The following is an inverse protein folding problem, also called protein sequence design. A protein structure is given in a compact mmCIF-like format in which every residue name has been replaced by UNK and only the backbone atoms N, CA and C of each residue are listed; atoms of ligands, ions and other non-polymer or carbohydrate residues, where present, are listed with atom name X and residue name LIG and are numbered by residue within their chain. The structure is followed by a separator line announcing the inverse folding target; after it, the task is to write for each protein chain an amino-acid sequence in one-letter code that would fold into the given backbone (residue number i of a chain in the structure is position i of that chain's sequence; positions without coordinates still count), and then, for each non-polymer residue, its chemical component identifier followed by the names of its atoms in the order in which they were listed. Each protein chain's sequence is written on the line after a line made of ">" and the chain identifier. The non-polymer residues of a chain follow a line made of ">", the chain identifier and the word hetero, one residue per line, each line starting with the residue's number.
data_IF_696499249216
#
_entry.id   IF_696499249216
#
_cell.length_a   1.000
_cell.length_b   1.000
_cell.length_c   1.000
_cell.angle_alpha   90.00
_cell.angle_beta   90.00
_cell.angle_gamma   90.00
#
_symmetry.space_group_name_H-M   'P 1'
#
loop_
_entity.id
_entity.type
_entity.pdbx_description
1 polymer ?
#
# COMPACT_ATOMS: atom_id res chain seq x y z
N UNK A 1 -5.36 45.63 -28.99
CA UNK A 1 -4.50 44.25 -29.66
C UNK A 1 -3.72 43.28 -28.78
N UNK A 2 -2.45 44.28 -28.78
CA UNK A 2 -1.41 44.15 -27.85
C UNK A 2 -1.69 43.49 -26.52
N UNK A 3 -2.70 44.19 -25.76
CA UNK A 3 -3.09 43.54 -24.77
C UNK A 3 -3.75 42.11 -24.41
N UNK A 4 -4.26 41.76 -25.44
CA UNK A 4 -4.71 40.48 -25.51
C UNK A 4 -4.16 39.56 -26.05
N UNK A 5 -3.06 39.65 -26.89
CA UNK A 5 -2.03 38.35 -27.18
C UNK A 5 -1.18 38.55 -26.06
N UNK A 6 -1.26 39.56 -25.17
CA UNK A 6 -0.31 39.48 -23.92
C UNK A 6 -1.27 38.57 -23.13
N UNK A 7 -1.67 38.37 -22.94
CA UNK A 7 -2.72 37.86 -22.19
C UNK A 7 -2.68 36.02 -22.78
N UNK A 8 -2.64 36.10 -23.64
CA UNK A 8 -3.07 34.56 -24.62
C UNK A 8 -1.40 33.75 -24.24
N UNK A 9 -0.72 34.55 -24.51
CA UNK A 9 0.33 33.83 -24.29
C UNK A 9 1.06 33.48 -22.85
N UNK A 10 0.56 34.68 -21.84
CA UNK A 10 1.00 34.43 -20.44
C UNK A 10 0.32 33.08 -20.05
N UNK A 11 -1.02 32.70 -20.69
CA UNK A 11 -1.97 31.59 -20.40
C UNK A 11 -1.28 30.03 -20.80
N UNK A 12 -0.89 30.31 -22.06
CA UNK A 12 -0.02 29.36 -22.80
C UNK A 12 1.13 28.68 -22.07
N UNK A 13 1.49 30.14 -21.70
CA UNK A 13 3.11 29.56 -20.92
C UNK A 13 2.95 29.11 -19.35
N UNK A 14 1.53 29.44 -18.48
CA UNK A 14 1.17 28.50 -17.41
C UNK A 14 1.00 27.82 -17.39
N UNK A 15 -0.23 27.08 -18.97
CA UNK A 15 -0.36 25.83 -18.95
C UNK A 15 0.86 24.93 -19.09
N UNK A 16 1.84 25.36 -19.93
CA UNK A 16 2.73 24.10 -20.50
C UNK A 16 3.88 24.33 -19.20
N UNK A 17 3.79 25.07 -18.21
CA UNK A 17 4.44 24.80 -17.05
C UNK A 17 3.75 24.07 -15.70
N UNK A 18 2.77 24.17 -16.10
CA UNK A 18 2.01 23.16 -15.57
C UNK A 18 2.04 21.38 -15.78
N UNK A 19 1.77 21.16 -17.19
CA UNK A 19 2.18 20.14 -17.50
C UNK A 19 3.43 19.32 -17.36
N UNK A 20 4.53 20.42 -17.68
CA UNK A 20 5.90 19.84 -17.01
C UNK A 20 6.11 19.61 -15.40
N UNK A 21 5.29 20.41 -14.70
CA UNK A 21 5.51 20.07 -13.02
C UNK A 21 4.68 19.10 -13.04
N UNK A 22 3.46 18.58 -13.54
CA UNK A 22 2.71 17.30 -13.52
C UNK A 22 3.45 16.10 -14.07
N UNK A 23 4.39 16.53 -15.03
CA UNK A 23 4.89 14.90 -15.68
C UNK A 23 6.42 14.72 -14.75
N UNK A 24 6.74 16.14 -14.19
CA UNK A 24 8.37 15.42 -13.60
C UNK A 24 7.07 15.11 -11.87
N UNK A 25 6.76 15.23 -11.66
CA UNK A 25 5.94 14.43 -10.25
C UNK A 25 5.42 13.10 -10.53
N UNK A 26 4.99 12.58 -11.40
CA UNK A 26 4.25 11.44 -12.25
C UNK A 26 5.74 10.87 -12.29
N UNK A 27 6.54 11.44 -13.10
CA UNK A 27 7.85 10.35 -13.57
C UNK A 27 8.43 10.18 -12.17
N UNK A 28 8.38 10.86 -11.43
CA UNK A 28 9.31 10.59 -9.46
C UNK A 28 8.62 9.78 -8.89
N UNK A 29 7.15 9.69 -8.65
CA UNK A 29 6.07 9.01 -7.91
C UNK A 29 6.16 7.34 -8.62
N UNK A 30 6.59 6.96 -10.39
CA UNK A 30 6.76 6.54 -11.13
C UNK A 30 7.90 5.52 -10.60
N UNK A 31 9.03 6.44 -10.25
CA UNK A 31 10.24 6.17 -9.98
C UNK A 31 10.69 5.54 -8.35
N UNK A 32 9.71 6.02 -7.30
CA UNK A 32 9.54 5.83 -6.25
C UNK A 32 8.51 5.55 -5.76
N UNK A 33 7.06 4.72 -6.01
CA UNK A 33 5.86 4.83 -5.66
C UNK A 33 5.77 4.76 -4.45
N UNK A 34 4.81 5.51 -4.24
CA UNK A 34 4.43 6.28 -2.74
C UNK A 34 3.75 5.09 -1.94
N UNK A 35 3.09 5.10 -0.54
CA UNK A 35 2.85 4.09 0.31
C UNK A 35 1.75 3.40 -0.39
N UNK A 36 0.54 4.59 -0.58
CA UNK A 36 -0.52 4.02 -0.97
C UNK A 36 -0.90 3.23 -2.46
N UNK A 37 0.33 3.34 -3.37
CA UNK A 37 0.33 2.42 -4.14
C UNK A 37 0.56 0.60 -3.73
N UNK A 38 1.56 0.73 -3.34
CA UNK A 38 2.12 -0.73 -2.71
C UNK A 38 0.65 -1.65 -2.83
N UNK A 39 1.40 -2.83 -3.47
CA UNK A 39 0.19 -4.01 -3.42
C UNK A 39 -0.02 -4.32 -2.11
N UNK A 40 -1.14 -5.56 -1.68
CA UNK A 40 -1.50 -5.96 -0.36
C UNK A 40 -1.69 -7.53 -0.53
N UNK A 41 -1.15 -8.24 0.79
CA UNK A 41 -1.57 -9.72 0.65
C UNK A 41 -2.84 -10.13 0.93
N UNK A 42 -2.76 -11.61 0.95
CA UNK A 42 -3.84 -12.45 1.42
C UNK A 42 -3.26 -13.04 2.85
N UNK A 43 -3.47 -12.75 4.23
CA UNK A 43 -2.84 -13.61 4.91
C UNK A 43 -3.67 -14.49 5.98
N UNK A 44 -4.02 -15.97 5.35
CA UNK A 44 -4.30 -16.45 5.96
C UNK A 44 -3.71 -17.16 7.32
N UNK A 45 -4.77 -16.67 8.59
CA UNK A 45 -4.19 -17.47 10.18
C UNK A 45 -4.80 -19.04 9.83
N UNK A 46 -4.41 -20.22 10.22
CA UNK A 46 -4.49 -21.69 9.76
C UNK A 46 -5.15 -21.87 11.08
N UNK A 47 -6.50 -21.76 11.20
CA UNK A 47 -7.07 -22.60 12.18
C UNK A 47 -6.39 -22.64 13.68
N UNK A 48 -5.42 -21.56 14.21
CA UNK A 48 -4.88 -21.44 15.15
C UNK A 48 -3.61 -21.51 15.53
N UNK A 49 -3.34 -22.33 14.60
CA UNK A 49 -1.55 -22.35 14.12
C UNK A 49 -0.82 -20.90 13.77
N UNK A 50 -0.88 -19.85 14.99
CA UNK A 50 -0.24 -18.88 14.76
C UNK A 50 0.57 -18.54 16.01
N UNK A 51 1.53 -17.44 15.72
CA UNK A 51 2.50 -17.56 17.33
C UNK A 51 2.55 -16.36 16.66
N UNK A 52 3.41 -15.50 17.96
CA UNK A 52 3.50 -14.03 17.62
C UNK A 52 4.91 -13.88 17.07
N UNK A 53 5.89 -14.50 17.27
CA UNK A 53 7.07 -14.88 17.00
C UNK A 53 6.80 -15.38 15.18
N UNK A 54 6.25 -15.86 14.84
CA UNK A 54 5.81 -15.87 13.19
C UNK A 54 5.00 -14.43 12.68
N UNK A 55 3.87 -14.02 12.83
CA UNK A 55 4.01 -12.55 13.13
C UNK A 55 4.38 -11.84 12.79
N UNK A 56 5.24 -11.62 13.91
CA UNK A 56 7.03 -10.85 14.13
C UNK A 56 7.33 -10.99 12.20
N UNK A 57 7.76 -12.05 12.11
CA UNK A 57 8.77 -12.65 11.42
C UNK A 57 8.13 -12.59 9.77
N UNK A 58 6.76 -12.79 9.39
CA UNK A 58 5.83 -12.51 8.72
C UNK A 58 5.72 -11.01 8.11
N UNK A 59 5.54 -10.26 8.91
CA UNK A 59 5.56 -8.67 8.74
C UNK A 59 6.60 -7.74 8.44
N UNK A 60 7.74 -8.60 8.87
CA UNK A 60 9.13 -7.89 8.90
C UNK A 60 9.18 -8.41 7.26
N UNK A 61 9.18 -9.74 6.60
CA UNK A 61 9.52 -10.15 5.43
C UNK A 61 8.52 -9.51 4.68
N UNK A 62 7.14 -9.17 4.99
CA UNK A 62 6.28 -7.93 4.17
C UNK A 62 6.63 -7.00 3.73
N UNK A 63 7.26 -6.37 4.94
CA UNK A 63 8.13 -4.90 4.69
C UNK A 63 9.09 -4.61 3.94
N UNK A 64 10.04 -5.76 3.89
CA UNK A 64 11.53 -6.27 3.07
C UNK A 64 11.24 -5.70 2.14
N UNK A 65 10.30 -6.69 1.76
CA UNK A 65 9.89 -6.90 -0.33
C UNK A 65 9.14 -6.01 -0.39
N UNK A 66 8.46 -5.14 0.12
CA UNK A 66 7.81 -3.92 0.43
C UNK A 66 6.50 -3.90 -0.41
N UNK A 67 5.43 -4.41 0.47
CA UNK A 67 4.72 -4.94 0.82
C UNK A 67 3.75 -3.62 1.70
N UNK A 68 2.33 -3.06 1.27
CA UNK A 68 1.83 -1.97 1.34
C UNK A 68 0.98 -2.37 2.92
N UNK A 69 1.10 -3.59 3.27
CA UNK A 69 0.13 -4.32 4.03
C UNK A 69 -0.50 -5.74 3.91
N UNK A 70 -1.15 -6.29 4.72
CA UNK A 70 -2.41 -7.60 4.87
C UNK A 70 -3.69 -7.97 5.06
N UNK A 71 -4.41 -8.42 4.50
CA UNK A 71 -5.31 -8.70 4.93
C UNK A 71 -5.43 -10.06 5.63
N UNK A 72 -6.23 -9.93 6.67
CA UNK A 72 -6.03 -11.32 7.61
C UNK A 72 -7.18 -12.19 7.54
N UNK A 73 -6.96 -13.02 7.46
CA UNK A 73 -8.33 -14.11 7.33
C UNK A 73 -7.94 -15.42 8.11
N UNK A 74 -9.04 -15.68 9.22
CA UNK A 74 -9.18 -17.11 10.41
C UNK A 74 -9.62 -18.12 9.71
N UNK A 75 -9.10 -18.90 8.73
CA UNK A 75 -9.78 -20.67 8.33
C UNK A 75 -9.55 -21.25 8.81
N UNK A 76 -10.76 -22.35 8.75
CA UNK A 76 -10.64 -23.53 9.46
C UNK A 76 -10.95 -25.12 8.66
N UNK A 77 -10.96 -24.63 7.76
CA UNK A 77 -11.59 -25.82 6.66
C UNK A 77 -10.69 -27.32 6.53
N UNK A 78 -10.56 -27.97 7.33
CA UNK A 78 -9.83 -29.37 6.69
C UNK A 78 -8.47 -29.10 7.47
N UNK A 79 -8.51 -28.03 8.18
CA UNK A 79 -7.07 -27.87 9.00
C UNK A 79 -7.19 -28.11 10.33
N UNK A 80 -6.08 -29.24 10.67
CA UNK A 80 -5.99 -29.38 12.35
C UNK A 80 -6.14 -28.43 13.33
N UNK A 81 -6.42 -28.14 14.52
CA UNK A 81 -6.48 -27.44 15.16
C UNK A 81 -5.37 -26.65 15.87
N UNK A 82 -5.02 -25.57 15.89
CA UNK A 82 -3.52 -25.65 16.78
C UNK A 82 -4.24 -24.90 17.99
N UNK A 83 -3.13 -24.48 18.89
CA UNK A 83 -2.82 -24.03 20.17
C UNK A 83 -3.77 -22.91 20.54
N UNK A 84 -4.47 -21.75 19.33
CA UNK A 84 -4.78 -20.77 19.55
C UNK A 84 -6.04 -20.70 19.28
N UNK A 85 -7.41 -20.95 19.91
CA UNK A 85 -9.12 -21.20 19.73
C UNK A 85 -9.04 -19.47 19.08
N UNK A 86 -9.97 -19.24 18.00
CA UNK A 86 -10.56 -18.22 17.32
C UNK A 86 -11.20 -17.65 18.21
N UNK A 87 -10.95 -16.07 18.23
CA UNK A 87 -11.83 -15.21 19.33
C UNK A 87 -11.55 -15.63 20.83
N UNK A 88 -10.87 -16.34 21.34
CA UNK A 88 -10.57 -16.15 22.53
C UNK A 88 -9.52 -15.34 23.29
N UNK A 89 -9.28 -14.81 24.39
CA UNK A 89 -8.44 -13.91 24.75
C UNK A 89 -7.81 -13.91 24.81
N UNK A 90 -6.35 -15.18 24.46
CA UNK A 90 -5.07 -15.09 24.03
C UNK A 90 -5.29 -14.53 22.39
N UNK A 91 -6.54 -15.16 21.46
CA UNK A 91 -6.25 -14.30 19.96
C UNK A 91 -6.13 -13.21 20.16
N UNK A 92 -6.76 -12.04 20.58
CA UNK A 92 -6.97 -10.87 21.12
C UNK A 92 -5.67 -9.87 21.59
N UNK A 93 -5.23 -10.66 22.69
CA UNK A 93 -4.26 -10.02 23.41
C UNK A 93 -2.55 -10.06 22.22
#
# INVERSE_FOLDING_TARGET
>A
MARVASLTASILVSLAAATALGQSALEKSFRDPPREARPHTWWHWMNGNVTRAGITADLEAMKQIGLGGAQIFNVSEGIPEGPIAYNSDEWRG
#
